data_IF_772976242750
#
_entry.id   IF_772976242750
#
_cell.length_a   1.000
_cell.length_b   1.000
_cell.length_c   1.000
_cell.angle_alpha   90.00
_cell.angle_beta   90.00
_cell.angle_gamma   90.00
#
_symmetry.space_group_name_H-M   'P 1'
#
loop_
_entity.id
_entity.type
_entity.pdbx_description
1 polymer ?
#
# COMPACT_ATOMS: atom_id res chain seq x y z
N UNK A 1 16.22 2.90 11.02
CA UNK A 1 16.30 2.50 9.49
C UNK A 1 14.54 1.36 10.37
N UNK A 2 13.44 1.02 9.43
CA UNK A 2 12.22 0.53 9.26
C UNK A 2 12.42 -0.66 8.41
N UNK A 3 12.00 -1.99 8.64
CA UNK A 3 11.54 -2.60 7.56
C UNK A 3 10.18 -2.98 7.65
N UNK A 4 9.19 -3.02 6.88
CA UNK A 4 8.12 -3.32 6.87
C UNK A 4 8.17 -5.20 5.82
N UNK A 5 7.26 -5.87 5.77
CA UNK A 5 6.90 -6.97 5.60
C UNK A 5 5.60 -7.54 5.13
N UNK A 6 5.13 -7.46 4.15
CA UNK A 6 3.79 -7.25 3.79
C UNK A 6 3.09 -8.70 3.08
N UNK A 7 2.50 -9.53 3.31
CA UNK A 7 2.27 -9.88 2.63
C UNK A 7 1.38 -9.97 1.40
N UNK A 8 1.53 -10.52 0.02
CA UNK A 8 0.53 -10.31 -1.01
C UNK A 8 -0.61 -11.61 -1.07
N UNK A 9 -1.81 -11.70 -1.34
CA UNK A 9 -2.89 -12.06 -1.30
C UNK A 9 -3.57 -12.72 -2.76
N UNK A 10 -4.15 -14.14 -2.32
CA UNK A 10 -4.79 -14.39 -3.62
C UNK A 10 -6.58 -14.14 -3.42
N UNK A 11 -6.92 -13.77 -4.41
CA UNK A 11 -8.72 -13.91 -3.88
C UNK A 11 -9.21 -15.23 -4.44
N UNK A 12 -10.18 -15.60 -3.68
CA UNK A 12 -10.79 -16.86 -4.18
C UNK A 12 -12.60 -16.47 -5.16
N UNK A 13 -12.82 -15.72 -4.71
CA UNK A 13 -13.85 -15.13 -5.15
C UNK A 13 -14.63 -13.98 -4.63
N UNK A 14 -15.45 -13.20 -5.57
CA UNK A 14 -16.06 -11.67 -5.25
C UNK A 14 -15.17 -10.69 -5.77
N UNK A 15 -14.35 -10.83 -6.59
CA UNK A 15 -13.27 -9.81 -7.09
C UNK A 15 -13.82 -8.49 -7.50
N UNK A 16 -13.76 -7.60 -7.89
CA UNK A 16 -14.67 -6.47 -8.35
C UNK A 16 -16.04 -5.97 -7.03
N UNK A 17 -16.32 -6.48 -6.47
CA UNK A 17 -17.62 -6.19 -5.94
C UNK A 17 -17.58 -5.39 -4.65
N UNK A 18 -15.87 -4.97 -4.53
CA UNK A 18 -15.46 -4.01 -3.68
C UNK A 18 -15.44 -2.38 -4.14
N UNK A 19 -15.89 -2.53 -5.58
CA UNK A 19 -15.53 -1.35 -6.52
C UNK A 19 -16.96 -0.83 -6.08
N UNK A 20 -16.74 0.87 -5.87
CA UNK A 20 -18.22 1.82 -5.18
C UNK A 20 -19.15 2.39 -6.55
N UNK A 21 -18.84 1.53 -7.82
CA UNK A 21 -20.00 1.81 -8.66
C UNK A 21 -20.92 0.74 -8.82
N UNK A 22 -21.15 -0.11 -7.59
CA UNK A 22 -22.52 -1.42 -7.40
C UNK A 22 -23.25 -0.95 -6.62
N UNK A 23 -24.77 -0.15 -7.30
CA UNK A 23 -25.69 0.23 -6.37
C UNK A 23 -26.55 -0.69 -6.71
N UNK A 24 -26.13 -1.78 -6.06
CA UNK A 24 -26.34 -2.85 -5.17
C UNK A 24 -26.98 -3.25 -3.49
N UNK A 25 -28.43 -2.83 -3.33
CA UNK A 25 -28.83 -2.98 -1.70
C UNK A 25 -27.72 -4.79 -0.80
N UNK A 26 -27.44 -5.54 -1.95
CA UNK A 26 -26.41 -6.44 -1.31
C UNK A 26 -25.38 -5.60 -1.30
N UNK A 27 -24.23 -6.17 0.14
CA UNK A 27 -22.85 -5.88 0.30
C UNK A 27 -22.21 -6.57 -0.41
N UNK A 28 -21.25 -5.72 -1.18
CA UNK A 28 -20.13 -6.34 -1.78
C UNK A 28 -19.41 -8.04 -0.87
N UNK A 29 -18.69 -8.92 -1.51
CA UNK A 29 -18.61 -9.44 -0.75
C UNK A 29 -17.35 -10.49 -1.59
N UNK A 30 -16.15 -10.22 -0.67
CA UNK A 30 -14.88 -10.89 -1.24
C UNK A 30 -14.37 -12.21 -0.34
N UNK A 31 -13.75 -13.43 -0.77
CA UNK A 31 -13.05 -14.37 0.62
C UNK A 31 -11.65 -14.35 -0.72
N UNK A 32 -10.48 -13.54 0.44
CA UNK A 32 -9.40 -13.57 0.49
C UNK A 32 -8.12 -14.35 1.18
N UNK A 33 -7.07 -14.81 0.84
CA UNK A 33 -5.91 -14.89 1.75
C UNK A 33 -4.82 -14.74 1.22
N UNK A 34 -3.87 -14.38 2.44
CA UNK A 34 -2.25 -14.06 2.15
C UNK A 34 -1.53 -15.21 1.86
N UNK A 35 -0.48 -15.25 1.11
CA UNK A 35 0.28 -16.34 0.69
C UNK A 35 1.36 -15.98 1.43
N UNK A 36 2.36 -16.88 1.55
CA UNK A 36 3.81 -16.93 1.74
C UNK A 36 4.56 -15.99 0.56
N UNK A 37 4.30 -15.21 0.15
CA UNK A 37 5.20 -14.10 -0.73
C UNK A 37 5.10 -13.01 -0.11
N UNK A 38 5.86 -11.72 -0.17
CA UNK A 38 5.96 -10.73 0.16
C UNK A 38 6.37 -9.50 -0.50
N UNK A 39 5.87 -8.65 -0.25
CA UNK A 39 6.21 -6.73 -0.44
C UNK A 39 7.31 -6.70 0.98
N UNK A 40 8.42 -6.38 0.93
CA UNK A 40 9.42 -5.37 1.58
C UNK A 40 9.51 -3.92 1.31
N UNK A 41 9.62 -2.99 2.37
CA UNK A 41 9.69 -1.73 2.23
C UNK A 41 10.30 -1.57 3.29
N UNK A 42 11.96 -1.02 3.24
CA UNK A 42 13.14 -0.33 4.00
C UNK A 42 12.81 1.19 3.50
N UNK A 43 12.61 1.74 5.31
CA UNK A 43 12.18 3.12 5.17
C UNK A 43 13.68 3.64 6.34
N UNK A 44 14.59 4.31 5.50
CA UNK A 44 15.47 4.88 6.57
C UNK A 44 15.71 7.07 6.17
N UNK A 45 16.19 7.38 7.58
CA UNK A 45 16.40 8.54 7.40
C UNK A 45 17.65 8.62 6.82
N UNK A 46 17.74 9.77 6.24
CA UNK A 46 19.12 10.48 5.27
C UNK A 46 20.06 11.35 5.66
N UNK A 47 21.04 11.51 5.84
CA UNK A 47 22.06 12.69 6.49
C UNK A 47 21.74 13.89 5.44
N UNK A 48 21.17 13.62 4.21
CA UNK A 48 20.78 15.20 3.92
C UNK A 48 19.47 14.96 2.87
N UNK A 49 19.18 16.23 2.48
CA UNK A 49 17.54 16.33 2.62
C UNK A 49 16.69 16.17 1.37
N UNK A 50 17.21 15.21 -0.04
CA UNK A 50 16.69 14.60 -0.51
C UNK A 50 16.45 13.13 -0.43
N UNK A 51 15.34 13.08 -0.92
CA UNK A 51 14.57 11.35 -1.41
C UNK A 51 15.01 10.60 -2.36
N UNK A 52 15.50 10.06 -1.58
CA UNK A 52 16.36 8.58 -2.52
C UNK A 52 14.56 7.34 -2.11
N UNK A 53 14.21 7.15 -3.73
CA UNK A 53 13.20 5.77 -3.59
C UNK A 53 13.82 4.99 -4.55
N UNK A 54 14.26 3.95 -4.36
CA UNK A 54 14.65 2.69 -4.93
C UNK A 54 13.68 1.10 -5.04
N UNK A 55 13.53 1.11 -6.60
CA UNK A 55 12.48 0.24 -6.57
C UNK A 55 12.79 -0.66 -8.37
N UNK A 56 12.27 -0.73 -8.94
CA UNK A 56 12.63 -1.39 -10.75
C UNK A 56 13.82 -0.02 -10.80
N UNK A 57 14.26 1.19 -10.45
CA UNK A 57 14.58 2.04 -10.76
C UNK A 57 15.05 2.87 -9.61
N UNK A 58 16.36 3.56 -9.97
CA UNK A 58 16.23 4.64 -8.63
C UNK A 58 16.26 5.87 -8.82
N UNK A 59 15.08 6.59 -8.13
CA UNK A 59 14.86 8.03 -8.55
C UNK A 59 15.67 8.74 -6.93
N UNK A 60 16.46 9.98 -7.35
CA UNK A 60 17.24 10.56 -6.28
C UNK A 60 16.50 12.36 -6.52
N UNK A 61 16.15 12.81 -5.73
CA UNK A 61 14.84 14.33 -6.11
C UNK A 61 15.01 15.04 -4.78
N UNK A 62 15.52 16.28 -4.80
CA UNK A 62 15.20 17.36 -4.09
C UNK A 62 13.88 17.62 -4.05
N UNK A 63 12.78 17.84 -4.64
CA UNK A 63 11.61 18.00 -4.76
C UNK A 63 10.57 16.64 -4.66
N UNK A 64 10.13 16.34 -3.61
CA UNK A 64 8.98 14.90 -3.81
C UNK A 64 8.32 15.04 -5.21
N UNK A 65 7.63 16.29 -5.52
CA UNK A 65 7.06 16.57 -6.42
C UNK A 65 7.20 16.12 -7.48
N UNK A 66 8.77 15.84 -7.54
CA UNK A 66 9.66 15.36 -8.84
C UNK A 66 9.81 13.45 -8.78
N UNK A 67 9.25 13.40 -7.49
CA UNK A 67 9.71 11.34 -7.35
C UNK A 67 8.28 10.93 -8.73
N UNK A 68 8.40 10.05 -9.50
CA UNK A 68 7.90 9.70 -10.32
C UNK A 68 6.70 8.15 -10.12
N UNK A 69 7.48 7.55 -8.99
CA UNK A 69 6.83 6.67 -8.53
C UNK A 69 4.67 7.09 -7.40
N UNK A 70 4.09 6.96 -7.68
CA UNK A 70 3.13 7.51 -7.60
C UNK A 70 3.01 7.22 -5.97
N UNK A 71 2.68 5.76 -5.75
CA UNK A 71 2.68 5.40 -4.38
C UNK A 71 3.48 5.96 -3.28
N UNK A 72 4.84 5.83 -4.21
CA UNK A 72 5.86 6.38 -2.51
C UNK A 72 5.42 7.59 -2.51
N UNK A 73 5.65 8.50 -3.33
CA UNK A 73 5.27 9.96 -3.78
C UNK A 73 3.88 10.05 -3.10
N UNK A 74 3.24 9.65 -3.16
CA UNK A 74 1.75 10.11 -2.59
C UNK A 74 1.44 9.47 -0.74
N UNK A 75 2.17 8.41 -0.59
CA UNK A 75 2.28 7.90 1.06
C UNK A 75 3.15 9.17 1.83
N UNK A 76 3.89 9.23 1.25
CA UNK A 76 5.14 10.62 1.79
C UNK A 76 4.37 11.69 2.32
N UNK A 77 4.19 12.28 1.03
CA UNK A 77 2.81 13.59 1.02
C UNK A 77 2.19 13.78 2.51
N UNK A 78 1.23 12.14 1.93
CA UNK A 78 -0.10 11.87 2.89
C UNK A 78 0.50 11.90 4.55
N UNK A 79 2.12 11.75 4.90
CA UNK A 79 2.03 11.79 5.84
C UNK A 79 3.34 12.86 6.10
N UNK A 80 2.94 14.01 5.68
CA UNK A 80 4.47 15.43 5.94
C UNK A 80 5.02 15.07 5.84
N UNK A 81 6.15 13.78 5.29
CA UNK A 81 7.56 13.31 4.65
C UNK A 81 7.89 14.03 3.68
N UNK A 82 8.55 15.55 3.28
CA UNK A 82 8.70 16.10 2.04
C UNK A 82 10.44 16.52 1.84
N UNK A 83 11.11 15.46 2.71
CA UNK A 83 13.13 15.15 2.42
C UNK A 83 13.01 14.21 3.35
N UNK A 84 14.94 13.87 3.43
CA UNK A 84 15.14 13.26 4.13
C UNK A 84 14.81 12.20 4.56
N UNK A 85 14.45 11.38 3.27
CA UNK A 85 14.11 10.09 3.64
C UNK A 85 14.76 9.26 2.27
N UNK A 86 15.39 7.60 2.71
CA UNK A 86 15.56 6.92 1.65
C UNK A 86 14.01 5.18 1.81
N UNK A 87 13.61 4.85 0.40
CA UNK A 87 13.02 4.15 0.91
C UNK A 87 13.37 3.09 -0.18
N UNK A 88 13.51 1.80 0.40
CA UNK A 88 13.79 1.07 -1.29
C UNK A 88 13.01 0.15 -0.91
N UNK A 89 12.49 -0.91 -2.23
CA UNK A 89 11.68 -1.57 -2.07
C UNK A 89 12.13 -3.20 -3.05
N UNK A 90 11.55 -4.35 -1.89
CA UNK A 90 11.94 -5.44 -2.46
C UNK A 90 10.46 -6.37 -2.58
N UNK A 91 10.51 -7.49 -3.62
CA UNK A 91 9.55 -8.39 -3.68
C UNK A 91 9.78 -9.48 -4.06
N UNK A 92 9.48 -10.67 -3.37
CA UNK A 92 9.47 -12.55 -3.89
C UNK A 92 9.02 -12.78 -5.31
N UNK A 93 8.07 -11.62 -6.10
CA UNK A 93 7.93 -12.08 -7.18
C UNK A 93 7.87 -10.84 -7.62
N UNK A 94 7.87 -10.62 -9.10
CA UNK A 94 7.71 -9.94 -10.27
C UNK A 94 6.22 -9.20 -9.67
N UNK A 95 6.57 -7.35 -9.42
CA UNK A 95 5.29 -6.69 -9.14
C UNK A 95 4.25 -6.26 -10.40
N UNK A 96 4.44 -6.54 -11.56
CA UNK A 96 3.61 -6.33 -12.84
C UNK A 96 2.88 -7.75 -12.83
N UNK A 97 1.60 -6.94 -13.47
CA UNK A 97 0.82 -8.18 -13.91
C UNK A 97 0.58 -9.59 -13.09
N UNK A 98 0.84 -9.88 -12.09
CA UNK A 98 1.01 -11.03 -11.09
C UNK A 98 -0.42 -10.56 -10.52
N UNK A 99 -1.63 -10.43 -10.67
CA UNK A 99 -2.69 -10.34 -9.76
C UNK A 99 -2.60 -10.59 -8.26
N UNK A 100 -1.34 -10.40 -7.80
CA UNK A 100 -1.59 -10.88 -6.28
C UNK A 100 -1.63 -9.69 -5.23
N UNK A 101 -2.12 -8.77 -5.75
CA UNK A 101 -2.06 -7.63 -4.73
C UNK A 101 -0.97 -6.61 -4.06
N UNK A 102 0.30 -6.78 -5.47
CA UNK A 102 1.40 -6.42 -5.03
C UNK A 102 1.99 -4.50 -4.65
N UNK A 103 0.62 -3.52 -5.77
CA UNK A 103 0.45 -2.58 -5.55
C UNK A 103 0.09 -2.13 -4.49
N UNK A 104 -0.94 -2.50 -3.61
CA UNK A 104 -1.82 -2.41 -2.53
C UNK A 104 -0.50 -2.96 -1.46
N UNK A 105 0.10 -4.11 -1.51
CA UNK A 105 0.96 -4.60 -0.49
C UNK A 105 2.08 -3.65 0.22
N UNK A 106 2.43 -3.09 -1.11
CA UNK A 106 3.43 -1.86 -1.54
C UNK A 106 2.96 -0.84 -0.68
N UNK A 107 1.33 -0.23 -1.16
CA UNK A 107 0.73 0.73 -0.03
C UNK A 107 0.74 0.57 1.59
N UNK A 108 1.05 -0.59 1.81
CA UNK A 108 -0.05 -1.17 3.40
C UNK A 108 1.82 -0.85 4.06
N UNK A 109 2.76 -1.66 3.19
CA UNK A 109 3.80 -1.64 3.99
C UNK A 109 4.99 -0.33 4.11
N UNK A 110 4.31 0.50 2.82
CA UNK A 110 4.77 2.19 3.14
C UNK A 110 4.26 2.73 4.24
N UNK A 111 2.73 2.84 4.34
CA UNK A 111 2.28 3.53 5.34
C UNK A 111 2.35 2.70 6.73
N UNK A 112 2.91 1.65 6.79
CA UNK A 112 2.97 0.86 8.40
C UNK A 112 4.59 1.42 8.63
N UNK A 113 5.19 1.31 7.66
CA UNK A 113 6.85 2.03 8.12
C UNK A 113 6.93 3.42 7.92
N UNK A 114 6.06 4.11 7.23
CA UNK A 114 5.76 5.43 7.93
C UNK A 114 5.56 6.02 8.65
N UNK A 115 4.40 5.30 9.24
CA UNK A 115 3.76 5.38 10.90
C UNK A 115 4.78 4.81 11.90
N UNK A 116 5.55 3.85 11.64
CA UNK A 116 6.37 3.31 12.81
C UNK A 116 7.62 4.30 12.86
N UNK A 117 7.87 4.82 11.94
CA UNK A 117 9.03 5.91 11.36
C UNK A 117 8.58 7.52 12.56
N UNK A 118 7.41 7.30 12.25
CA UNK A 118 7.02 8.83 12.99
C UNK A 118 6.05 8.75 14.38
N UNK A 119 5.85 7.58 14.56
CA UNK A 119 5.89 7.06 16.11
C UNK A 119 4.26 7.20 16.35
N UNK A 120 3.57 6.85 14.96
CA UNK A 120 2.35 7.43 14.88
C UNK A 120 0.87 5.81 15.41
N UNK A 121 0.12 6.25 15.96
CA UNK A 121 -0.97 4.95 16.55
C UNK A 121 -0.54 4.02 15.01
N UNK A 122 -0.82 2.68 15.46
CA UNK A 122 -0.20 1.66 14.70
C UNK A 122 -1.88 0.85 14.60
N UNK A 123 -2.83 0.36 14.14
CA UNK A 123 -3.16 -0.68 14.30
C UNK A 123 -3.65 -1.39 12.17
N UNK A 124 -3.99 -2.72 11.90
CA UNK A 124 -4.66 -3.14 10.97
C UNK A 124 -5.60 -1.62 9.95
N UNK A 125 -6.45 -2.22 11.04
CA UNK A 125 -7.67 -0.62 10.07
C UNK A 125 -7.13 0.42 9.90
N UNK A 126 -6.22 1.24 10.97
CA UNK A 126 -5.53 2.46 10.33
C UNK A 126 -4.98 2.50 9.17
N UNK A 127 -3.88 1.22 9.00
CA UNK A 127 -3.00 0.78 7.96
C UNK A 127 -3.71 0.73 6.54
N UNK A 128 -4.69 -0.27 6.39
CA UNK A 128 -5.54 -0.66 5.42
C UNK A 128 -6.29 1.05 5.09
N UNK A 129 -6.85 1.81 5.70
CA UNK A 129 -7.71 2.61 5.26
C UNK A 129 -6.81 3.87 4.48
N UNK A 130 -5.38 3.93 5.50
CA UNK A 130 -4.63 5.30 4.94
C UNK A 130 -4.23 4.60 3.50
N UNK A 131 -3.64 3.17 3.31
CA UNK A 131 -3.53 2.77 2.20
C UNK A 131 -4.79 2.94 1.25
N UNK A 132 -5.74 2.78 1.42
CA UNK A 132 -6.83 3.24 0.54
C UNK A 132 -6.94 4.65 -0.07
N UNK A 133 -7.09 5.40 1.11
CA UNK A 133 -7.02 7.07 0.80
C UNK A 133 -6.03 6.97 -0.09
N UNK A 134 -4.68 6.22 -0.31
CA UNK A 134 -3.51 7.01 -0.91
C UNK A 134 -3.89 6.13 -2.22
N UNK A 135 -3.86 5.36 -2.37
CA UNK A 135 -4.24 4.46 -3.64
C UNK A 135 -5.24 5.21 -4.21
N UNK A 136 -6.66 4.59 -3.57
CA UNK A 136 -8.06 5.75 -4.60
C UNK A 136 -7.87 7.09 -4.47
N UNK A 137 -7.68 7.99 -3.96
CA UNK A 137 -7.96 9.22 -3.51
C UNK A 137 -6.80 10.29 -4.06
N UNK A 138 -5.71 9.67 -3.52
CA UNK A 138 -4.37 10.32 -3.95
C UNK A 138 -3.72 10.06 -5.34
N UNK A 139 -3.69 8.80 -5.71
CA UNK A 139 -3.26 8.21 -6.70
C UNK A 139 -4.48 8.12 -7.72
N UNK A 140 -5.32 7.92 -7.82
CA UNK A 140 -6.68 8.09 -8.64
C UNK A 140 -6.52 6.56 -9.21
N UNK A 141 -6.54 5.75 -8.34
CA UNK A 141 -6.45 4.37 -8.94
C UNK A 141 -8.05 3.85 -9.31
N UNK A 142 -8.51 3.38 -10.18
CA UNK A 142 -9.33 3.11 -10.83
C UNK A 142 -9.27 1.57 -9.82
N UNK A 143 -9.68 0.95 -8.73
CA UNK A 143 -9.64 -0.08 -7.76
C UNK A 143 -10.54 0.09 -6.69
N UNK A 144 -11.15 -1.12 -5.99
CA UNK A 144 -11.51 -1.41 -4.99
C UNK A 144 -10.90 -1.38 -3.69
N UNK A 145 -11.01 -1.56 -2.49
CA UNK A 145 -10.34 -1.56 -1.28
C UNK A 145 -9.93 -2.99 -0.80
N UNK A 146 -10.40 -4.19 -1.67
CA UNK A 146 -10.34 -5.57 -1.03
C UNK A 146 -8.76 -5.70 -1.00
N UNK A 147 -7.75 -5.39 -1.17
CA UNK A 147 -6.18 -5.95 -1.57
C UNK A 147 -5.69 -5.28 -0.48
N UNK A 148 -6.18 -3.64 0.03
CA UNK A 148 -5.45 -3.02 1.08
C UNK A 148 -5.62 -3.73 2.17
N UNK A 149 -6.67 -3.91 2.56
CA UNK A 149 -7.39 -5.03 3.62
C UNK A 149 -7.17 -6.04 3.79
N UNK A 150 -6.87 -6.51 3.00
CA UNK A 150 -6.54 -8.40 2.92
C UNK A 150 -5.30 -8.22 3.16
N UNK A 151 -4.29 -7.41 2.47
CA UNK A 151 -2.44 -7.71 2.68
C UNK A 151 -2.46 -6.63 4.08
N UNK A 152 -3.38 -6.04 4.78
CA UNK A 152 -3.07 -5.40 6.32
C UNK A 152 -3.24 -6.35 7.06
N UNK A 153 -4.87 -6.75 6.86
CA UNK A 153 -5.00 -8.15 8.23
C UNK A 153 -4.17 -9.48 8.26
N UNK A 154 -3.87 -9.87 7.00
CA UNK A 154 -3.04 -11.12 6.38
C UNK A 154 -4.15 -12.44 7.12
N UNK A 155 -3.57 -13.76 6.79
CA UNK A 155 -4.25 -14.92 6.78
C UNK A 155 -5.52 -14.82 5.67
N UNK A 156 -6.80 -15.46 6.36
CA UNK A 156 -7.89 -15.95 5.35
C UNK A 156 -8.66 -14.82 5.99
N UNK A 157 -9.59 -14.13 4.79
CA UNK A 157 -10.51 -13.36 5.18
C UNK A 157 -11.71 -13.45 4.70
N UNK A 158 -12.72 -13.16 4.97
CA UNK A 158 -14.09 -12.79 4.57
C UNK A 158 -14.49 -11.48 4.50
N UNK A 159 -14.36 -10.43 3.50
CA UNK A 159 -14.53 -9.20 3.59
C UNK A 159 -15.58 -8.71 3.02
N UNK A 160 -16.82 -7.98 3.79
CA UNK A 160 -18.17 -7.31 3.40
C UNK A 160 -17.80 -6.01 2.91
N UNK A 161 -18.21 -5.32 1.81
CA UNK A 161 -17.98 -4.00 1.98
C UNK A 161 -19.82 -3.30 1.50
N UNK A 162 -20.14 -2.48 2.37
CA UNK A 162 -21.57 -1.97 2.74
C UNK A 162 -21.17 -0.63 1.73
N UNK A 163 -22.15 0.04 0.59
CA UNK A 163 -22.30 1.28 0.80
C UNK A 163 -22.99 1.98 1.97
N UNK A 164 -22.30 3.14 2.67
CA UNK A 164 -22.83 4.30 3.26
C UNK A 164 -23.32 5.17 2.89
#
# INVERSE_FOLDING_TARGET
>A
MILSKTPLRISFTGGGSDYFNHNSEIPGRVIVTTINKYMYVCLNKKYNNNIRAAYSVTENVLNINKLKHSIIRESLKYHKIYNGVEVSTLADIPSSGSGLASSSALSVGLVHAIRKFKKLKISKKIIANDACDIEIKKCKKPIGMQDQYSTAYGGLNKIEFFNN
#
